data_IF_798032273190
#
_entry.id   IF_798032273190
#
_cell.length_a   1.000
_cell.length_b   1.000
_cell.length_c   1.000
_cell.angle_alpha   90.00
_cell.angle_beta   90.00
_cell.angle_gamma   90.00
#
_symmetry.space_group_name_H-M   'P 1'
#
loop_
_entity.id
_entity.type
_entity.pdbx_description
1 polymer ?
#
# COMPACT_ATOMS: atom_id res chain seq x y z
N UNK A 1 6.24 -1.59 15.52
CA UNK A 1 6.14 -0.71 14.79
C UNK A 1 4.22 -0.80 15.36
N UNK A 2 3.65 -1.73 15.79
CA UNK A 2 2.01 -2.06 16.32
C UNK A 2 1.87 -0.68 17.15
N UNK A 3 3.00 0.12 17.99
CA UNK A 3 2.63 1.06 19.26
C UNK A 3 1.80 2.57 18.55
N UNK A 4 3.08 2.99 17.15
CA UNK A 4 2.28 3.89 16.64
C UNK A 4 1.05 4.07 16.29
N UNK A 5 0.42 3.34 15.66
CA UNK A 5 -1.07 3.05 15.19
C UNK A 5 -2.14 2.74 16.41
N UNK A 6 -1.99 1.83 17.48
CA UNK A 6 -2.73 2.18 18.53
C UNK A 6 -2.55 3.29 19.35
N UNK A 7 -1.59 4.01 19.13
CA UNK A 7 -1.84 5.66 20.22
C UNK A 7 -2.39 6.72 19.15
N UNK A 8 -2.35 6.56 17.74
CA UNK A 8 -3.02 7.70 17.52
C UNK A 8 -4.49 7.53 17.63
N UNK A 9 -5.26 9.07 18.39
CA UNK A 9 -6.86 8.89 18.68
C UNK A 9 -7.62 8.61 16.93
N UNK A 10 -7.63 7.76 16.34
CA UNK A 10 -8.23 7.63 14.82
C UNK A 10 -9.17 7.46 14.80
N UNK A 11 -10.10 7.15 16.17
CA UNK A 11 -11.11 7.58 15.69
C UNK A 11 -11.89 8.94 16.02
N UNK A 12 -10.93 9.95 16.22
CA UNK A 12 -11.12 11.78 16.19
C UNK A 12 -10.04 12.39 14.94
N UNK A 13 -9.34 11.08 14.18
CA UNK A 13 -9.03 11.81 12.76
C UNK A 13 -10.17 12.45 11.63
N UNK A 14 -10.20 13.64 11.31
CA UNK A 14 -10.67 14.55 10.48
C UNK A 14 -10.34 13.91 8.99
N UNK A 15 -11.16 14.15 7.92
CA UNK A 15 -10.89 13.98 6.51
C UNK A 15 -9.84 13.97 6.22
N UNK A 16 -9.39 15.28 6.67
CA UNK A 16 -7.82 15.46 5.73
C UNK A 16 -6.72 15.23 6.72
N UNK A 17 -7.00 14.44 7.87
CA UNK A 17 -5.87 13.24 8.74
C UNK A 17 -6.10 12.15 7.94
N UNK A 18 -7.36 11.66 7.90
CA UNK A 18 -7.28 10.47 6.95
C UNK A 18 -6.62 10.18 5.23
N UNK A 19 -6.87 11.59 4.70
CA UNK A 19 -6.24 11.90 3.67
C UNK A 19 -4.58 11.79 3.44
N UNK A 20 -3.82 12.66 4.64
CA UNK A 20 -2.56 12.23 4.94
C UNK A 20 -2.31 11.01 5.30
N UNK A 21 -3.05 10.47 6.19
CA UNK A 21 -2.47 8.91 6.89
C UNK A 21 -2.35 8.23 5.62
N UNK A 22 -2.91 7.89 4.75
CA UNK A 22 -3.41 7.44 3.59
C UNK A 22 -1.99 7.77 2.39
N UNK A 23 -1.87 8.88 2.21
CA UNK A 23 -0.78 9.26 1.60
C UNK A 23 0.50 8.87 2.04
N UNK A 24 0.86 8.86 3.48
CA UNK A 24 1.95 8.60 4.08
C UNK A 24 1.78 7.12 3.95
N UNK A 25 1.05 6.19 4.21
CA UNK A 25 1.05 4.70 4.35
C UNK A 25 1.21 4.47 2.67
N UNK A 26 1.12 4.64 1.49
CA UNK A 26 1.04 4.68 0.53
C UNK A 26 2.42 4.68 0.23
N UNK A 27 2.79 5.90 0.34
CA UNK A 27 4.63 6.17 0.27
C UNK A 27 5.06 5.11 1.02
N UNK A 28 5.05 5.04 2.18
CA UNK A 28 5.68 3.69 3.17
C UNK A 28 5.80 2.59 2.26
N UNK A 29 4.76 2.05 1.92
CA UNK A 29 4.66 0.57 1.11
C UNK A 29 5.18 0.87 -0.05
N UNK A 30 5.50 2.36 -1.12
CA UNK A 30 6.42 2.24 -2.02
C UNK A 30 7.63 2.02 -1.79
N UNK A 31 8.35 2.46 -0.58
CA UNK A 31 9.74 2.39 -0.29
C UNK A 31 9.91 0.72 0.40
N UNK A 32 8.97 0.19 0.59
CA UNK A 32 8.72 -1.07 0.99
C UNK A 32 9.02 -2.48 0.16
N UNK A 33 8.46 -1.72 -0.77
CA UNK A 33 8.29 -2.88 -2.44
C UNK A 33 9.55 -2.26 -3.23
N UNK A 34 9.99 -0.77 -3.19
CA UNK A 34 10.87 -0.90 -4.03
C UNK A 34 12.60 -1.18 -3.64
N UNK A 35 12.57 -1.13 -1.89
CA UNK A 35 13.93 -1.49 -1.28
C UNK A 35 14.12 -2.72 -1.06
N UNK A 36 12.88 -3.87 -0.63
CA UNK A 36 12.52 -4.90 -0.22
C UNK A 36 12.80 -5.98 -1.46
N UNK A 37 12.10 -5.90 -2.39
CA UNK A 37 11.38 -6.57 -3.45
C UNK A 37 12.23 -6.36 -4.88
N UNK A 38 13.31 -5.27 -5.03
CA UNK A 38 14.06 -4.72 -5.53
C UNK A 38 12.93 -4.10 -6.88
N UNK A 39 11.25 -3.74 -6.77
CA UNK A 39 10.28 -3.16 -7.37
C UNK A 39 10.68 -2.08 -8.33
N UNK A 40 9.96 -1.94 -9.25
CA UNK A 40 10.18 -0.50 -10.22
C UNK A 40 8.72 0.31 -9.77
N UNK A 41 8.75 1.91 -9.74
CA UNK A 41 7.71 2.70 -9.46
C UNK A 41 7.53 3.08 -11.02
N UNK A 42 6.27 3.34 -11.48
CA UNK A 42 5.57 4.15 -12.84
C UNK A 42 4.54 4.78 -12.79
N UNK A 43 4.10 5.54 -13.77
CA UNK A 43 2.82 5.92 -13.61
C UNK A 43 1.96 5.19 -14.78
N UNK A 44 1.19 4.65 -14.62
CA UNK A 44 0.71 3.98 -15.45
C UNK A 44 -1.00 4.98 -15.79
N UNK A 45 -1.11 5.02 -17.17
CA UNK A 45 -2.46 5.81 -17.51
C UNK A 45 -3.74 4.83 -17.43
N UNK A 46 -4.84 6.23 -16.79
CA UNK A 46 -5.88 5.04 -16.67
C UNK A 46 -7.22 6.27 -16.72
N UNK A 47 -7.46 6.26 -17.79
CA UNK A 47 -8.67 7.30 -18.58
C UNK A 47 -9.95 7.78 -17.39
N UNK A 48 -9.88 6.10 -16.41
CA UNK A 48 -11.36 6.20 -15.52
C UNK A 48 -11.11 6.90 -14.55
N UNK A 49 -9.44 7.73 -14.22
CA UNK A 49 -9.13 7.86 -12.88
C UNK A 49 -9.43 9.39 -13.31
N UNK A 50 -10.01 10.48 -11.89
CA UNK A 50 -9.76 12.13 -12.15
C UNK A 50 -8.15 12.89 -13.10
N UNK A 51 -7.85 11.73 -12.33
CA UNK A 51 -5.94 12.10 -12.89
C UNK A 51 -5.61 11.94 -13.99
N UNK A 52 -6.49 10.92 -14.78
CA UNK A 52 -5.66 10.48 -15.91
C UNK A 52 -4.65 9.23 -15.19
N UNK A 53 -3.88 8.81 -14.64
CA UNK A 53 -3.18 8.23 -14.22
C UNK A 53 -3.12 7.94 -13.06
N UNK A 54 -2.54 6.38 -12.39
CA UNK A 54 -2.18 6.24 -11.54
C UNK A 54 -0.81 5.87 -11.18
N UNK A 55 -0.01 5.75 -9.87
CA UNK A 55 1.16 5.44 -9.75
C UNK A 55 0.79 3.75 -9.10
N UNK A 56 1.80 3.23 -10.01
CA UNK A 56 1.85 1.59 -9.71
C UNK A 56 3.86 0.79 -9.87
N UNK A 57 3.08 -0.42 -9.08
CA UNK A 57 4.44 -0.62 -8.81
C UNK A 57 4.85 -1.73 -9.41
N UNK A 58 5.79 -2.53 -10.32
CA UNK A 58 6.11 -3.63 -10.85
C UNK A 58 6.98 -4.35 -10.25
N UNK A 59 6.84 -5.33 -9.91
CA UNK A 59 7.73 -6.50 -8.99
C UNK A 59 7.63 -8.04 -9.98
N UNK A 60 8.72 -8.48 -9.49
CA UNK A 60 8.84 -10.06 -10.07
C UNK A 60 8.90 -10.61 -8.44
N UNK A 61 7.54 -11.51 -8.40
CA UNK A 61 7.39 -12.55 -7.16
C UNK A 61 8.65 -13.89 -7.36
N UNK A 62 8.34 -14.34 -6.14
CA UNK A 62 9.13 -15.80 -5.55
C UNK A 62 9.33 -16.74 -6.98
N UNK A 63 8.17 -16.61 -7.52
CA UNK A 63 7.88 -17.65 -8.55
C UNK A 63 8.42 -17.26 -10.05
N UNK A 64 9.03 -15.79 -9.93
CA UNK A 64 9.07 -15.16 -11.02
C UNK A 64 8.31 -14.61 -11.98
N UNK A 65 6.85 -14.81 -11.74
CA UNK A 65 5.95 -13.84 -12.18
C UNK A 65 6.10 -12.05 -11.95
N UNK A 66 6.15 -11.78 -13.10
CA UNK A 66 6.05 -10.03 -12.90
C UNK A 66 3.99 -9.79 -12.61
N UNK A 67 4.40 -8.82 -11.58
CA UNK A 67 3.34 -8.75 -11.19
C UNK A 67 3.23 -6.82 -11.52
N UNK A 68 2.05 -6.14 -11.18
CA UNK A 68 1.60 -4.69 -10.90
C UNK A 68 0.64 -4.19 -10.16
N UNK A 69 1.00 -3.81 -8.91
CA UNK A 69 0.65 -3.19 -7.49
C UNK A 69 0.38 -1.82 -7.79
N UNK A 70 -1.07 -1.41 -7.86
CA UNK A 70 -1.57 0.15 -7.37
C UNK A 70 -1.48 -0.05 -5.99
N UNK A 71 -0.81 0.60 -4.91
CA UNK A 71 -0.30 0.75 -3.72
C UNK A 71 -1.91 1.38 -3.09
N UNK A 72 -2.31 2.31 -4.06
CA UNK A 72 -2.91 3.32 -3.41
C UNK A 72 -5.18 2.54 -2.96
N UNK A 73 -4.91 1.80 -4.11
CA UNK A 73 -6.38 0.65 -3.73
C UNK A 73 -6.00 -0.39 -2.71
N UNK A 74 -4.74 -0.76 -2.17
CA UNK A 74 -4.45 -1.33 -1.15
C UNK A 74 -4.53 -0.61 0.39
N UNK A 75 -3.92 0.33 0.54
CA UNK A 75 -4.18 0.86 1.65
C UNK A 75 -5.32 1.65 1.65
N UNK A 76 -6.34 1.67 0.93
CA UNK A 76 -7.80 1.74 1.14
C UNK A 76 -8.20 0.33 1.74
N UNK A 77 -8.44 -0.50 0.94
CA UNK A 77 -9.37 -1.70 1.27
C UNK A 77 -8.49 -2.32 2.91
N UNK A 78 -7.26 -2.24 3.11
CA UNK A 78 -6.84 -2.80 4.00
C UNK A 78 -6.60 -1.71 5.25
N UNK A 79 -6.75 -0.49 5.24
CA UNK A 79 -7.17 0.46 5.90
C UNK A 79 -8.60 1.02 7.25
N UNK A 80 -9.41 0.28 6.39
CA UNK A 80 -11.01 0.52 6.82
C UNK A 80 -11.74 -0.20 7.40
N UNK A 81 -11.19 -1.42 7.56
CA UNK A 81 -11.77 -1.94 9.07
C UNK A 81 -10.75 -1.74 10.12
N UNK A 82 -11.17 -1.07 10.79
CA UNK A 82 -10.58 -1.03 12.43
C UNK A 82 -10.49 -2.15 13.08
N UNK A 83 -9.51 -2.53 13.63
CA UNK A 83 -8.26 -1.80 14.63
C UNK A 83 -7.26 -2.28 12.84
N UNK A 84 -6.93 -1.03 12.52
CA UNK A 84 -5.85 -0.90 11.20
C UNK A 84 -5.18 -1.63 11.63
N UNK A 85 -4.26 -2.73 10.75
CA UNK A 85 -3.21 -3.80 11.63
C UNK A 85 -2.25 -3.16 9.98
N UNK A 86 -0.98 -2.12 10.64
CA UNK A 86 -0.11 -2.22 9.05
C UNK A 86 0.71 -4.07 9.17
N UNK A 87 0.97 -4.74 10.16
CA UNK A 87 0.90 -6.35 9.69
C UNK A 87 -0.05 -6.86 8.56
N UNK A 88 -0.97 -5.98 8.81
CA UNK A 88 -2.18 -7.25 7.48
C UNK A 88 -2.12 -6.36 6.73
N UNK A 89 -1.47 -4.94 6.22
CA UNK A 89 -1.31 -4.48 4.81
C UNK A 89 -0.26 -4.72 4.40
N UNK A 90 1.34 -5.16 4.93
CA UNK A 90 2.28 -5.45 4.73
C UNK A 90 2.06 -6.83 3.94
N UNK A 91 1.03 -8.11 4.97
CA UNK A 91 0.63 -9.52 4.67
C UNK A 91 0.26 -9.41 3.15
N UNK A 92 -0.77 -8.70 3.20
CA UNK A 92 -1.23 -8.07 1.91
C UNK A 92 -0.77 -8.00 0.43
N UNK A 93 0.09 -6.78 0.58
CA UNK A 93 1.39 -6.10 -0.35
C UNK A 93 2.08 -7.38 -0.79
N UNK A 94 2.75 -8.28 0.64
CA UNK A 94 3.46 -9.12 0.35
C UNK A 94 3.01 -10.56 -0.92
N UNK A 95 1.51 -10.85 -0.29
CA UNK A 95 0.80 -11.96 -1.44
C UNK A 95 0.83 -10.76 -2.20
N UNK A 96 0.19 -10.06 -2.57
CA UNK A 96 -0.01 -9.16 -3.75
C UNK A 96 1.24 -9.26 -5.03
N UNK A 97 2.62 -9.27 -3.90
CA UNK A 97 4.01 -9.52 -4.89
C UNK A 97 4.28 -10.56 -5.13
N UNK A 98 3.27 -11.41 -4.68
CA UNK A 98 3.96 -13.06 -4.79
C UNK A 98 5.23 -13.40 -4.25
N UNK A 99 5.03 -12.84 -2.36
CA UNK A 99 6.33 -12.90 -1.30
C UNK A 99 5.76 -13.39 -0.71
N UNK A 100 5.58 -14.37 0.29
CA UNK A 100 5.04 -14.79 1.15
C UNK A 100 4.91 -16.11 1.87
N UNK A 101 4.95 -16.88 2.50
CA UNK A 101 5.12 -18.30 2.91
C UNK A 101 3.78 -18.83 2.79
N UNK A 102 3.48 -20.10 2.02
CA UNK A 102 2.88 -20.78 2.32
C UNK A 102 2.15 -21.78 3.38
#
# INVERSE_FOLDING_TARGET
>A
MDEYVLRLPIRELETDDWITLHSDLTAFLMVVLQEIYSATCRARLDGTLPTGWELVIDVVGEDGQQRTIAPWPLVLEHLRPVPQRIPRLLEAVERAAGHGAG
#
